data_IF_707256615155
#
_entry.id   IF_707256615155
#
_cell.length_a   1.000
_cell.length_b   1.000
_cell.length_c   1.000
_cell.angle_alpha   90.00
_cell.angle_beta   90.00
_cell.angle_gamma   90.00
#
_symmetry.space_group_name_H-M   'P 1'
#
loop_
_entity.id
_entity.type
_entity.pdbx_description
1 polymer ?
#
# COMPACT_ATOMS: atom_id res chain seq x y z
N UNK A 1 30.76 14.01 -19.91
CA UNK A 1 30.05 12.98 -19.97
C UNK A 1 29.05 12.82 -18.62
N UNK A 2 28.16 13.18 -18.17
CA UNK A 2 27.99 13.95 -17.19
C UNK A 2 27.13 12.72 -16.34
N UNK A 3 27.46 11.63 -15.93
CA UNK A 3 26.80 10.80 -14.90
C UNK A 3 26.23 10.96 -13.76
N UNK A 4 25.26 11.41 -13.17
CA UNK A 4 24.73 11.37 -12.21
C UNK A 4 24.52 10.17 -12.00
N UNK A 5 25.35 9.18 -11.26
CA UNK A 5 25.11 7.93 -10.50
C UNK A 5 24.26 8.34 -9.50
N UNK A 6 23.32 7.88 -9.48
CA UNK A 6 22.29 7.88 -8.18
C UNK A 6 23.40 7.21 -6.80
N UNK A 7 23.45 8.49 -5.75
CA UNK A 7 23.60 8.82 -4.70
C UNK A 7 22.62 7.74 -3.65
N UNK A 8 22.10 7.43 -3.89
CA UNK A 8 21.15 5.99 -3.24
C UNK A 8 21.75 4.56 -2.53
N UNK A 9 21.83 4.14 -1.70
CA UNK A 9 22.73 3.27 -1.38
C UNK A 9 21.63 1.86 -1.61
N UNK A 10 22.41 1.35 -2.74
CA UNK A 10 22.01 -0.26 -3.76
C UNK A 10 20.97 -0.01 -2.78
N UNK A 11 19.79 -1.10 -3.27
CA UNK A 11 18.53 -1.86 -2.51
C UNK A 11 18.30 -3.13 -2.92
N UNK A 12 19.53 -3.22 -3.04
CA UNK A 12 20.45 -4.90 -3.47
C UNK A 12 21.08 -5.06 -1.90
N UNK A 13 20.64 -6.35 -1.27
CA UNK A 13 20.84 -6.18 -0.16
C UNK A 13 22.42 -7.41 -0.20
N UNK A 14 23.00 -6.61 0.63
CA UNK A 14 24.12 -7.44 1.32
C UNK A 14 25.56 -7.99 0.69
N UNK A 15 25.20 -7.30 -0.82
CA UNK A 15 26.69 -7.46 -1.25
C UNK A 15 27.58 -6.33 -2.27
N UNK A 16 28.39 -5.55 -0.91
CA UNK A 16 28.80 -4.57 -1.14
C UNK A 16 30.07 -4.79 -1.91
N UNK A 17 29.60 -5.10 -3.63
CA UNK A 17 30.84 -4.57 -4.54
C UNK A 17 31.27 -2.73 -4.22
N UNK A 18 32.08 -2.62 -3.63
CA UNK A 18 32.72 -1.39 -3.63
C UNK A 18 32.74 -0.44 -4.95
N UNK A 19 32.16 0.42 -5.28
CA UNK A 19 32.20 1.37 -5.69
C UNK A 19 33.48 1.57 -6.69
N UNK A 20 33.83 1.85 -7.95
CA UNK A 20 35.35 1.68 -8.32
C UNK A 20 35.51 3.31 -7.97
N UNK A 21 37.13 3.38 -7.47
CA UNK A 21 37.78 4.78 -7.43
C UNK A 21 37.59 5.20 -5.80
N UNK A 22 36.86 4.39 -4.96
CA UNK A 22 36.72 4.83 -3.35
C UNK A 22 37.64 4.65 -2.56
N UNK A 23 38.99 3.89 -3.51
CA UNK A 23 40.03 3.74 -2.36
C UNK A 23 41.08 5.10 -2.28
N UNK A 24 40.77 5.68 -3.74
CA UNK A 24 41.67 6.44 -3.70
C UNK A 24 41.23 8.53 -3.29
N UNK A 25 40.08 8.37 -2.30
CA UNK A 25 39.47 9.03 -1.48
C UNK A 25 39.10 8.37 -0.48
N UNK A 26 40.03 9.08 0.47
CA UNK A 26 40.08 8.34 2.09
C UNK A 26 38.87 8.64 3.15
N UNK A 27 37.92 10.40 2.45
CA UNK A 27 36.62 10.16 3.15
C UNK A 27 35.79 9.57 2.66
N UNK A 28 35.64 9.52 1.34
CA UNK A 28 34.32 8.40 0.55
C UNK A 28 34.61 7.22 1.43
N UNK A 29 36.23 6.40 1.38
CA UNK A 29 36.16 4.59 1.97
C UNK A 29 35.79 4.71 3.43
N UNK A 30 36.03 6.45 4.23
CA UNK A 30 35.42 5.76 5.81
C UNK A 30 34.07 6.53 5.50
N UNK A 31 33.10 7.01 4.40
CA UNK A 31 32.27 6.88 4.91
C UNK A 31 31.65 6.00 4.25
N UNK A 32 31.88 5.57 3.61
CA UNK A 32 31.66 3.61 2.42
C UNK A 32 31.97 2.37 3.79
N UNK A 33 32.90 2.89 4.73
CA UNK A 33 32.98 1.76 6.00
C UNK A 33 31.53 1.90 6.88
N UNK A 34 31.87 3.06 7.40
CA UNK A 34 30.53 3.41 8.40
C UNK A 34 29.13 3.06 7.95
N UNK A 35 28.74 3.18 6.18
CA UNK A 35 27.71 2.39 5.83
C UNK A 35 27.69 1.21 5.83
N UNK A 36 28.64 0.16 5.64
CA UNK A 36 28.91 -1.19 5.65
C UNK A 36 28.48 -1.17 7.30
N UNK A 37 28.57 -0.51 8.15
CA UNK A 37 28.76 -1.16 9.45
C UNK A 37 27.24 -0.64 10.08
N UNK A 38 26.83 -0.17 9.44
CA UNK A 38 25.28 0.64 9.66
C UNK A 38 24.35 -0.57 9.62
N UNK A 39 24.99 -1.04 7.92
CA UNK A 39 23.83 -2.25 7.78
C UNK A 39 23.89 -3.68 8.45
N UNK A 40 25.28 -4.19 8.58
CA UNK A 40 25.64 -4.80 9.44
C UNK A 40 24.67 -4.96 11.23
N UNK A 41 24.91 -3.73 11.82
CA UNK A 41 24.15 -3.44 13.01
C UNK A 41 22.99 -3.32 13.02
N UNK A 42 21.97 -3.00 11.66
CA UNK A 42 20.58 -3.16 11.93
C UNK A 42 20.33 -4.72 11.44
N UNK A 43 21.03 -5.50 10.86
CA UNK A 43 20.59 -7.00 10.06
C UNK A 43 21.08 -7.40 11.76
N UNK A 44 21.79 -7.38 12.73
CA UNK A 44 22.00 -7.79 13.71
C UNK A 44 20.92 -7.48 15.18
N UNK A 45 19.94 -6.49 14.82
CA UNK A 45 19.08 -5.90 15.82
C UNK A 45 18.09 -7.24 15.90
N UNK A 46 17.14 -7.71 17.46
CA UNK A 46 16.68 -9.06 17.17
C UNK A 46 15.09 -8.67 16.54
N UNK A 47 14.68 -9.72 16.32
CA UNK A 47 13.69 -9.52 15.25
C UNK A 47 13.30 -8.78 13.94
N UNK A 48 14.86 -8.46 13.51
CA UNK A 48 14.86 -8.00 12.15
C UNK A 48 15.09 -9.16 11.43
N UNK A 49 14.56 -9.14 10.02
CA UNK A 49 14.37 -9.75 8.24
C UNK A 49 15.24 -8.23 7.70
N UNK A 50 16.85 -8.32 7.84
CA UNK A 50 17.22 -7.46 7.13
C UNK A 50 17.27 -7.86 5.62
N UNK A 51 17.20 -8.46 4.52
CA UNK A 51 16.62 -8.87 3.56
C UNK A 51 16.16 -10.29 3.04
N UNK A 52 15.08 -9.95 2.16
CA UNK A 52 14.03 -11.07 1.92
C UNK A 52 13.43 -10.68 0.45
N UNK A 53 12.79 -11.62 0.05
CA UNK A 53 12.48 -11.47 -1.16
C UNK A 53 10.96 -11.33 -1.32
N UNK A 54 10.18 -10.94 -0.46
CA UNK A 54 8.93 -10.60 -0.87
C UNK A 54 8.44 -10.04 -2.13
N UNK A 55 6.88 -10.79 -2.53
CA UNK A 55 6.26 -10.09 -3.80
C UNK A 55 5.14 -9.37 -2.87
N UNK A 56 4.72 -8.09 -3.66
CA UNK A 56 4.44 -7.04 -2.93
C UNK A 56 3.31 -6.90 -4.58
N UNK A 57 2.01 -7.30 -4.49
CA UNK A 57 1.25 -6.64 -5.92
C UNK A 57 0.18 -5.33 -5.53
N UNK A 58 0.49 -4.43 -6.04
CA UNK A 58 -0.20 -3.21 -5.62
C UNK A 58 -1.28 -3.31 -6.95
N UNK A 59 -2.51 -3.35 -7.02
CA UNK A 59 -3.54 -3.00 -7.97
C UNK A 59 -3.42 -1.47 -8.30
N UNK A 60 -3.18 -1.90 -10.06
CA UNK A 60 -3.20 -0.37 -10.60
C UNK A 60 -4.54 -0.21 -11.45
N UNK A 61 -5.54 0.23 -11.01
CA UNK A 61 -7.15 0.12 -12.00
C UNK A 61 -7.15 1.73 -11.93
N UNK A 62 -7.93 2.05 -13.11
CA UNK A 62 -8.33 3.38 -13.95
C UNK A 62 -9.16 4.30 -12.82
N UNK A 63 -8.87 5.71 -12.71
CA UNK A 63 -9.49 5.96 -11.08
C UNK A 63 -8.93 5.88 -9.79
N UNK A 64 -8.02 4.76 -9.98
CA UNK A 64 -6.89 4.60 -8.30
C UNK A 64 -6.47 5.99 -7.87
N UNK A 65 -6.72 6.60 -6.16
CA UNK A 65 -6.31 7.39 -5.66
C UNK A 65 -4.90 7.18 -5.42
N UNK A 66 -4.22 8.04 -6.17
CA UNK A 66 -2.41 8.08 -6.26
C UNK A 66 -2.54 7.81 -4.56
N UNK A 67 -2.74 8.64 -3.56
CA UNK A 67 -1.75 7.91 -2.54
C UNK A 67 -2.14 7.00 -1.49
N UNK A 68 -2.86 6.51 -2.24
CA UNK A 68 -3.33 4.79 -1.63
C UNK A 68 -2.54 3.70 -2.58
N UNK A 69 -2.11 4.20 -3.35
CA UNK A 69 -0.85 3.23 -3.93
C UNK A 69 0.84 4.01 -3.74
N UNK A 70 1.06 5.34 -4.10
CA UNK A 70 2.22 5.39 -3.41
C UNK A 70 2.36 5.71 -2.26
N UNK A 71 1.77 6.16 -1.31
CA UNK A 71 1.78 5.77 0.38
C UNK A 71 2.09 4.69 0.81
N UNK A 72 1.54 3.55 0.72
CA UNK A 72 1.88 2.17 0.92
C UNK A 72 3.34 1.73 -0.01
N UNK A 73 3.34 2.12 -1.17
CA UNK A 73 4.43 1.62 -2.05
C UNK A 73 5.89 2.20 -1.84
N UNK A 74 6.06 3.48 -0.79
CA UNK A 74 7.11 4.08 -0.47
C UNK A 74 7.75 3.23 0.63
N UNK A 75 7.01 2.73 1.86
CA UNK A 75 7.52 1.95 2.69
C UNK A 75 8.03 0.60 1.99
N UNK A 76 6.54 -0.48 1.49
CA UNK A 76 7.02 -0.86 0.47
C UNK A 76 8.57 -1.81 -0.14
N UNK A 77 8.70 -0.65 -0.90
CA UNK A 77 9.27 -0.75 -1.79
C UNK A 77 10.95 -0.68 -1.24
N UNK A 78 10.87 0.51 -0.06
CA UNK A 78 12.21 0.37 1.16
C UNK A 78 12.79 -0.67 1.51
N UNK A 79 11.78 -1.88 2.05
CA UNK A 79 12.29 -3.26 1.88
C UNK A 79 12.85 -3.82 1.19
N UNK A 80 14.27 -4.29 1.90
CA UNK A 80 16.07 -4.38 0.98
C UNK A 80 15.35 -5.87 0.75
N UNK A 81 15.30 -6.10 -0.86
CA UNK A 81 15.09 -7.57 -1.71
C UNK A 81 13.73 -8.00 -2.07
N UNK A 82 12.76 -6.76 -1.61
CA UNK A 82 10.99 -6.89 -1.82
C UNK A 82 11.25 -6.29 -3.10
N UNK A 83 10.12 -7.10 -3.56
CA UNK A 83 9.71 -6.34 -4.84
C UNK A 83 8.17 -6.12 -5.24
N UNK A 84 7.82 -4.51 -5.62
CA UNK A 84 6.71 -4.50 -5.79
C UNK A 84 6.65 -3.69 -7.18
N UNK A 85 5.12 -4.74 -7.26
CA UNK A 85 4.59 -4.64 -8.44
C UNK A 85 3.23 -4.08 -8.94
N UNK A 86 3.37 -2.84 -9.66
CA UNK A 86 1.97 -2.29 -10.11
C UNK A 86 1.25 -3.69 -11.01
N UNK A 87 0.33 -4.24 -11.04
CA UNK A 87 -0.54 -4.66 -11.67
C UNK A 87 -1.53 -4.27 -12.26
N UNK A 88 -1.67 -3.96 -13.36
CA UNK A 88 -3.35 -3.50 -14.03
C UNK A 88 -3.95 -4.46 -14.89
N UNK A 89 -5.56 -4.43 -15.37
CA UNK A 89 -5.88 -5.28 -16.49
C UNK A 89 -5.79 -4.78 -17.65
N UNK A 90 -4.84 -3.71 -17.85
CA UNK A 90 -4.40 -2.85 -19.19
C UNK A 90 -3.19 -3.78 -19.40
N UNK A 91 -2.68 -2.74 -20.64
CA UNK A 91 -0.90 -3.45 -20.99
C UNK A 91 0.15 -2.95 -19.83
N UNK A 92 0.81 -3.73 -19.95
CA UNK A 92 2.54 -3.45 -19.02
C UNK A 92 2.74 -2.07 -20.16
N UNK A 93 3.18 -1.29 -19.06
CA UNK A 93 3.77 0.14 -19.92
C UNK A 93 3.09 0.98 -20.16
N UNK A 94 1.70 0.79 -19.97
CA UNK A 94 0.52 1.67 -20.60
C UNK A 94 0.41 2.10 -19.19
N UNK A 95 0.22 3.96 -19.70
CA UNK A 95 -0.27 4.43 -17.88
C UNK A 95 -1.52 4.22 -17.58
N UNK A 96 -1.75 4.30 -16.07
CA UNK A 96 -3.20 3.85 -15.96
C UNK A 96 -3.48 5.13 -15.46
N UNK A 97 -4.21 6.06 -15.42
CA UNK A 97 -4.44 7.25 -15.07
C UNK A 97 -5.32 7.56 -13.79
N UNK A 98 -4.99 7.83 -12.30
CA UNK A 98 -5.54 8.40 -11.10
C UNK A 98 -7.10 8.75 -11.41
N UNK A 99 -7.14 9.48 -10.69
CA UNK A 99 -8.79 10.05 -9.95
C UNK A 99 -7.84 11.52 -10.37
N UNK A 100 -7.11 11.39 -9.34
CA UNK A 100 -6.36 13.09 -9.69
C UNK A 100 -5.77 13.58 -11.04
N UNK A 101 -5.59 12.66 -11.78
CA UNK A 101 -5.25 12.54 -13.27
C UNK A 101 -3.31 12.60 -13.51
N UNK A 102 -2.76 11.61 -12.42
CA UNK A 102 -1.58 11.47 -12.08
C UNK A 102 -1.38 10.06 -13.15
N UNK A 103 -0.43 9.62 -14.01
CA UNK A 103 -0.42 8.27 -14.66
C UNK A 103 0.73 7.61 -13.58
N UNK A 104 0.74 6.20 -13.82
CA UNK A 104 1.37 5.98 -12.91
C UNK A 104 1.16 4.85 -14.23
N UNK A 105 2.65 3.93 -14.11
CA UNK A 105 3.34 3.11 -15.45
C UNK A 105 3.13 1.52 -15.01
N UNK A 106 2.11 0.82 -14.99
CA UNK A 106 2.21 -0.37 -15.29
C UNK A 106 3.19 -1.36 -14.88
N UNK A 107 3.77 -2.16 -14.10
CA UNK A 107 5.35 -2.76 -13.86
C UNK A 107 4.84 -4.30 -14.90
N UNK A 108 3.62 -4.68 -14.40
CA UNK A 108 3.17 -6.31 -14.64
C UNK A 108 1.85 -6.11 -15.26
N UNK A 109 1.30 -7.11 -15.74
CA UNK A 109 -0.58 -6.96 -15.62
C UNK A 109 -0.63 -8.22 -14.92
N UNK A 110 -2.26 -8.15 -14.21
CA UNK A 110 -2.90 -8.73 -13.24
C UNK A 110 -2.69 -10.15 -13.18
N UNK A 111 -2.64 -10.82 -14.63
CA UNK A 111 -2.59 -12.19 -15.14
C UNK A 111 -1.50 -12.59 -14.95
N UNK A 112 -0.56 -11.93 -15.28
CA UNK A 112 1.44 -12.04 -15.31
C UNK A 112 1.73 -11.97 -13.82
N UNK A 113 0.74 -11.35 -12.95
CA UNK A 113 1.55 -10.79 -11.66
C UNK A 113 2.13 -12.45 -10.47
N UNK A 114 3.16 -12.17 -9.67
CA UNK A 114 3.35 -13.54 -8.97
C UNK A 114 2.11 -14.21 -8.68
N UNK A 115 2.23 -15.36 -8.64
CA UNK A 115 0.92 -16.63 -8.93
C UNK A 115 0.84 -16.55 -7.33
N UNK A 116 1.53 -16.16 -6.20
CA UNK A 116 1.73 -16.07 -4.53
C UNK A 116 2.25 -15.39 -3.99
N UNK A 117 2.06 -14.17 -4.04
CA UNK A 117 2.33 -12.60 -3.58
C UNK A 117 2.12 -12.67 -2.20
N UNK A 118 3.65 -11.82 -1.35
CA UNK A 118 3.51 -11.93 0.14
C UNK A 118 2.54 -11.21 0.31
N UNK A 119 1.96 -10.12 -0.24
CA UNK A 119 1.06 -8.97 0.03
C UNK A 119 0.69 -8.89 -1.37
N UNK A 120 -0.84 -8.52 -1.24
CA UNK A 120 -1.95 -8.07 -2.38
C UNK A 120 -2.63 -7.14 -1.65
N UNK A 121 -2.40 -5.79 -2.09
CA UNK A 121 -3.15 -4.82 -2.06
C UNK A 121 -4.17 -4.18 -2.92
N UNK A 122 -5.27 -3.46 -2.76
CA UNK A 122 -6.29 -3.20 -3.96
C UNK A 122 -6.37 -1.58 -2.82
N UNK A 123 -5.97 -0.47 -3.66
CA UNK A 123 -6.45 0.99 -3.18
C UNK A 123 -7.74 1.22 -3.41
N UNK A 124 -8.80 2.47 -3.36
CA UNK A 124 -9.35 2.94 -3.65
C UNK A 124 -9.35 3.79 -4.74
N UNK A 125 -10.48 4.73 -4.76
CA UNK A 125 -10.50 5.93 -6.33
C UNK A 125 -11.90 5.73 -6.12
N UNK A 126 -12.13 5.78 -7.97
CA UNK A 126 -12.95 4.99 -8.66
C UNK A 126 -13.51 3.62 -8.75
N UNK A 127 -13.28 2.99 -7.11
CA UNK A 127 -13.91 1.29 -7.31
C UNK A 127 -14.99 0.97 -7.66
N UNK A 128 -15.93 1.49 -7.79
CA UNK A 128 -16.40 0.86 -8.90
C UNK A 128 -16.53 0.71 -10.45
N UNK A 129 -15.27 1.58 -10.85
CA UNK A 129 -14.87 0.84 -11.90
C UNK A 129 -14.14 -0.43 -11.91
N UNK A 130 -13.37 -0.12 -10.78
CA UNK A 130 -12.66 -1.49 -10.29
C UNK A 130 -13.35 -3.05 -10.54
N UNK A 131 -14.66 -2.90 -9.78
CA UNK A 131 -15.51 -3.91 -9.20
C UNK A 131 -16.44 -4.52 -10.38
N UNK A 132 -16.62 -3.18 -11.42
CA UNK A 132 -17.48 -3.69 -12.99
C UNK A 132 -16.05 -4.21 -13.83
N UNK A 133 -14.86 -4.18 -13.27
CA UNK A 133 -13.81 -4.94 -14.50
C UNK A 133 -13.78 -6.57 -13.86
N UNK A 134 -14.50 -7.40 -14.67
CA UNK A 134 -14.30 -8.68 -13.82
C UNK A 134 -13.41 -9.25 -14.42
N UNK A 135 -12.01 -9.18 -15.09
CA UNK A 135 -11.36 -9.63 -15.14
C UNK A 135 -10.20 -8.78 -13.78
N UNK A 136 -9.86 -7.93 -13.55
CA UNK A 136 -9.34 -7.34 -12.40
C UNK A 136 -10.00 -8.11 -11.38
N UNK A 137 -11.44 -8.69 -11.09
CA UNK A 137 -12.18 -9.46 -9.72
C UNK A 137 -11.52 -10.51 -9.98
N UNK A 138 -11.61 -10.93 -11.45
CA UNK A 138 -11.39 -12.58 -11.21
C UNK A 138 -9.77 -12.76 -10.32
N UNK A 139 -8.95 -11.68 -10.75
CA UNK A 139 -7.63 -11.74 -11.09
C UNK A 139 -7.41 -11.51 -9.37
N UNK A 140 -8.16 -10.39 -8.98
CA UNK A 140 -7.94 -10.39 -7.22
C UNK A 140 -8.54 -11.31 -6.49
N UNK A 141 -9.78 -12.26 -6.38
CA UNK A 141 -10.08 -13.30 -6.21
C UNK A 141 -8.81 -14.50 -6.13
N UNK A 142 -8.11 -14.85 -7.49
CA UNK A 142 -7.43 -15.41 -7.28
C UNK A 142 -5.56 -15.21 -6.99
N UNK A 143 -5.47 -13.86 -6.99
CA UNK A 143 -4.00 -13.62 -6.03
C UNK A 143 -4.35 -13.84 -4.33
N UNK A 144 -6.16 -13.29 -3.70
CA UNK A 144 -5.49 -13.16 -2.35
C UNK A 144 -6.00 -14.39 -1.96
N UNK A 145 -6.64 -15.70 -2.95
CA UNK A 145 -6.32 -17.13 -2.39
C UNK A 145 -4.85 -17.82 -2.29
N UNK A 146 -4.03 -17.13 -2.60
CA UNK A 146 -2.58 -17.59 -2.46
C UNK A 146 -1.81 -16.58 -2.02
N UNK A 147 -2.08 -15.48 -1.13
CA UNK A 147 -1.41 -14.50 -0.36
C UNK A 147 -1.28 -14.71 0.94
N UNK A 148 0.10 -14.52 1.17
CA UNK A 148 0.30 -14.84 2.71
C UNK A 148 -0.90 -13.82 3.45
N UNK A 149 -0.79 -12.28 3.43
CA UNK A 149 -1.58 -11.06 3.65
C UNK A 149 -2.42 -10.66 2.34
N UNK A 150 -3.79 -10.03 2.83
CA UNK A 150 -4.57 -9.13 1.52
C UNK A 150 -4.66 -7.98 2.47
N UNK A 151 -4.94 -7.22 1.25
CA UNK A 151 -4.97 -5.36 2.08
C UNK A 151 -5.90 -4.95 1.46
N UNK A 152 -6.46 -3.56 1.84
CA UNK A 152 -6.59 -2.40 1.00
C UNK A 152 -6.68 -1.10 1.57
N UNK A 153 -6.60 -0.01 1.14
CA UNK A 153 -6.90 1.00 1.58
C UNK A 153 -8.12 2.12 1.37
N UNK A 154 -8.73 2.95 1.69
CA UNK A 154 -9.86 3.52 1.68
C UNK A 154 -10.97 2.83 1.03
N UNK A 155 -11.57 2.86 0.27
CA UNK A 155 -12.89 2.45 -0.72
C UNK A 155 -12.13 0.94 -1.62
N UNK A 156 -10.85 0.52 -1.27
CA UNK A 156 -10.35 -0.58 -2.12
C UNK A 156 -11.04 -2.20 -0.94
N UNK A 157 -11.78 -1.43 0.04
CA UNK A 157 -12.17 -2.84 0.52
C UNK A 157 -13.43 -2.80 0.10
N UNK A 158 -14.00 -2.24 -0.44
CA UNK A 158 -15.58 -2.54 -1.42
C UNK A 158 -15.12 -3.40 -2.34
N UNK A 159 -13.85 -3.52 -3.02
CA UNK A 159 -13.19 -4.38 -3.99
C UNK A 159 -13.33 -5.88 -3.35
N UNK A 160 -12.76 -5.81 -2.36
CA UNK A 160 -12.11 -7.05 -1.30
C UNK A 160 -13.62 -7.94 -1.04
N UNK A 161 -14.85 -7.43 -0.33
CA UNK A 161 -16.05 -7.43 -0.10
C UNK A 161 -16.50 -8.11 -1.45
N UNK A 162 -16.52 -7.27 -2.80
CA UNK A 162 -16.97 -7.66 -3.70
C UNK A 162 -16.51 -9.24 -4.43
N UNK A 163 -15.36 -9.43 -4.07
CA UNK A 163 -14.54 -10.49 -4.38
C UNK A 163 -14.75 -11.49 -3.26
N UNK A 164 -16.04 -11.23 -2.16
CA UNK A 164 -16.24 -12.41 -0.56
C UNK A 164 -15.51 -12.57 0.12
N UNK A 165 -14.30 -11.24 0.15
CA UNK A 165 -13.07 -12.27 1.34
C UNK A 165 -13.33 -11.23 2.53
N UNK A 166 -14.34 -10.34 2.80
CA UNK A 166 -14.85 -9.80 3.92
C UNK A 166 -15.95 -10.33 5.02
N UNK A 167 -16.53 -11.75 4.61
CA UNK A 167 -18.03 -12.13 4.90
C UNK A 167 -17.35 -12.59 6.67
N UNK A 168 -17.68 -12.01 7.25
CA UNK A 168 -17.87 -12.56 8.72
C UNK A 168 -16.58 -11.54 9.13
N UNK A 169 -15.50 -11.14 8.89
CA UNK A 169 -14.08 -10.29 9.16
C UNK A 169 -14.47 -9.02 9.53
N UNK A 170 -13.40 -8.53 10.49
CA UNK A 170 -13.71 -7.21 10.92
C UNK A 170 -12.73 -6.53 9.79
N UNK A 171 -13.43 -5.38 9.32
CA UNK A 171 -12.44 -4.44 8.45
C UNK A 171 -13.04 -3.09 8.39
N UNK A 172 -12.15 -2.03 8.01
CA UNK A 172 -12.58 -0.86 7.79
C UNK A 172 -12.79 0.03 6.44
N UNK A 173 -13.01 1.23 6.11
CA UNK A 173 -13.04 1.89 4.71
C UNK A 173 -12.70 3.15 5.04
N UNK A 174 -13.09 4.10 3.93
CA UNK A 174 -13.00 5.23 3.67
C UNK A 174 -14.07 6.15 4.75
N UNK A 175 -14.31 6.56 5.89
CA UNK A 175 -14.97 7.05 6.69
C UNK A 175 -16.58 7.58 6.17
N UNK A 176 -16.51 8.17 5.07
CA UNK A 176 -17.66 8.69 4.53
C UNK A 176 -18.56 7.50 3.73
N UNK A 177 -17.57 6.31 3.36
CA UNK A 177 -18.52 4.76 3.06
C UNK A 177 -18.85 3.77 4.08
N UNK A 178 -18.48 4.24 5.63
CA UNK A 178 -18.14 2.86 6.36
C UNK A 178 -19.14 2.05 6.79
N UNK A 179 -20.40 2.56 6.58
CA UNK A 179 -21.61 2.34 7.26
C UNK A 179 -22.06 1.31 5.99
N UNK A 180 -21.49 1.43 4.17
CA UNK A 180 -21.88 0.59 3.93
C UNK A 180 -21.15 -0.89 3.84
N UNK A 181 -20.08 -1.01 4.70
CA UNK A 181 -19.42 -2.64 4.62
C UNK A 181 -19.82 -3.67 5.25
N UNK A 182 -20.82 -3.03 5.91
CA UNK A 182 -21.97 -4.49 6.53
C UNK A 182 -22.62 -5.25 5.32
N UNK A 183 -22.86 -4.30 4.44
CA UNK A 183 -23.67 -4.69 2.76
C UNK A 183 -22.02 -6.31 2.02
N UNK A 184 -21.39 -5.70 2.49
CA UNK A 184 -20.06 -6.46 2.01
C UNK A 184 -19.85 -7.60 2.64
N UNK A 185 -20.60 -8.09 3.76
CA UNK A 185 -20.60 -8.86 4.49
C UNK A 185 -19.53 -8.46 6.31
N UNK A 186 -18.84 -7.69 5.92
CA UNK A 186 -17.93 -7.07 6.87
C UNK A 186 -18.57 -6.64 7.86
N UNK A 187 -17.77 -6.84 9.42
CA UNK A 187 -18.10 -6.31 10.49
C UNK A 187 -16.92 -4.89 10.79
N UNK A 188 -17.78 -3.92 10.47
CA UNK A 188 -17.53 -2.71 10.46
C UNK A 188 -16.63 -2.09 11.44
N UNK A 189 -15.17 -1.55 11.73
CA UNK A 189 -14.87 -1.48 12.38
C UNK A 189 -14.33 -0.02 12.19
N UNK A 190 -14.72 1.18 13.28
CA UNK A 190 -13.69 2.13 13.25
C UNK A 190 -12.54 2.42 13.90
N UNK A 191 -11.35 1.92 13.10
CA UNK A 191 -10.18 2.22 13.37
C UNK A 191 -9.40 2.62 11.99
N UNK A 192 -8.25 3.20 12.25
CA UNK A 192 -7.24 3.47 10.71
C UNK A 192 -6.79 2.75 10.42
N UNK A 193 -6.84 1.85 11.08
CA UNK A 193 -6.23 0.01 9.82
C UNK A 193 -6.51 -0.88 11.31
N UNK A 194 -7.23 -1.66 10.59
CA UNK A 194 -8.00 -3.15 10.96
C UNK A 194 -7.31 -4.22 10.56
N UNK A 195 -6.82 -5.26 11.56
CA UNK A 195 -6.25 -6.67 11.77
C UNK A 195 -6.74 -7.35 11.73
N UNK A 196 -7.24 -8.10 10.98
CA UNK A 196 -8.35 -9.95 10.86
C UNK A 196 -7.06 -10.91 10.55
N UNK A 197 -6.75 -11.55 11.30
CA UNK A 197 -5.39 -12.56 11.14
C UNK A 197 -4.41 -12.32 9.50
N UNK A 198 -5.38 -12.65 8.39
CA UNK A 198 -4.45 -12.43 7.10
C UNK A 198 -5.02 -11.29 6.37
N UNK A 199 -6.48 -10.71 6.83
CA UNK A 199 -6.75 -9.47 6.26
C UNK A 199 -6.30 -8.19 7.22
N UNK A 200 -5.40 -7.32 6.39
CA UNK A 200 -5.19 -5.85 6.79
C UNK A 200 -5.68 -4.51 5.76
N UNK A 201 -7.10 -4.17 7.02
CA UNK A 201 -7.74 -3.35 5.78
C UNK A 201 -7.30 -1.71 6.61
N UNK A 202 -7.27 -0.25 5.54
CA UNK A 202 -6.92 0.71 6.13
C UNK A 202 -8.01 1.67 5.88
N UNK A 203 -8.16 2.98 6.41
CA UNK A 203 -8.91 3.78 6.46
C UNK A 203 -9.04 4.86 5.40
N UNK A 204 -9.49 6.18 5.27
CA UNK A 204 -8.77 6.70 4.08
C UNK A 204 -7.62 7.45 4.14
N UNK A 205 -7.10 7.14 2.54
CA UNK A 205 -6.20 7.88 1.83
C UNK A 205 -4.87 7.99 2.69
N UNK A 206 -4.30 8.83 3.26
CA UNK A 206 -3.23 8.62 4.25
C UNK A 206 -2.65 7.31 5.40
N UNK A 207 -3.94 7.18 5.53
CA UNK A 207 -4.01 5.62 6.29
C UNK A 207 -3.30 4.27 5.40
N UNK A 208 -3.16 4.46 4.59
CA UNK A 208 -2.09 3.35 3.80
C UNK A 208 -0.71 3.19 4.06
N UNK A 209 -0.32 4.58 4.57
CA UNK A 209 1.47 4.70 4.91
C UNK A 209 1.28 4.08 6.12
N UNK A 210 0.33 3.86 7.41
CA UNK A 210 0.58 3.36 8.36
C UNK A 210 0.31 1.66 8.64
N UNK A 211 -0.47 1.25 7.22
CA UNK A 211 -1.03 0.05 7.17
C UNK A 211 0.71 -0.21 6.57
N UNK A 212 1.61 0.22 5.68
CA UNK A 212 2.11 -0.25 5.19
C UNK A 212 3.28 -0.27 6.29
N UNK A 213 3.50 0.55 7.15
CA UNK A 213 4.67 0.21 8.63
C UNK A 213 4.02 -0.80 9.19
N UNK A 214 3.15 -1.11 9.75
CA UNK A 214 2.52 -2.47 10.28
C UNK A 214 2.67 -3.47 9.42
N UNK A 215 2.49 -3.47 7.65
CA UNK A 215 3.19 -4.56 6.74
C UNK A 215 4.73 -5.17 7.23
N UNK A 216 5.06 -3.84 6.66
CA UNK A 216 6.95 -4.09 7.20
C UNK A 216 7.44 -4.25 8.91
N UNK A 217 6.38 -4.06 9.79
CA UNK A 217 6.26 -4.74 11.22
C UNK A 217 6.56 -6.00 10.96
N UNK A 218 4.83 -6.42 10.24
CA UNK A 218 4.40 -7.79 10.54
C UNK A 218 5.60 -9.05 9.96
N UNK A 219 6.07 -8.50 8.52
CA UNK A 219 7.08 -9.24 7.31
C UNK A 219 8.92 -9.19 7.87
N UNK A 220 9.09 -7.92 8.74
CA UNK A 220 10.68 -7.50 8.77
C UNK A 220 10.91 -7.23 10.46
N UNK A 221 10.10 -7.22 11.25
CA UNK A 221 9.99 -6.92 12.59
C UNK A 221 9.96 -4.92 13.08
N UNK A 222 9.87 -5.16 13.88
CA UNK A 222 9.14 -3.51 14.35
C UNK A 222 10.63 -2.48 14.31
N UNK A 223 11.56 -2.94 14.56
CA UNK A 223 12.50 -2.31 14.53
C UNK A 223 13.02 -2.24 13.37
N UNK A 224 13.13 -3.01 12.21
CA UNK A 224 13.05 -2.74 10.77
C UNK A 224 12.01 -1.13 10.31
N UNK A 225 10.32 -1.80 10.44
CA UNK A 225 9.63 -0.46 10.68
C UNK A 225 10.12 0.76 10.95
N UNK A 226 10.46 0.79 12.49
CA UNK A 226 10.96 2.04 12.78
C UNK A 226 11.99 2.32 12.11
N UNK A 227 12.96 2.04 11.72
CA UNK A 227 13.83 2.48 11.15
C UNK A 227 13.29 2.97 9.66
N UNK A 228 12.89 2.64 9.06
CA UNK A 228 12.03 2.79 7.30
C UNK A 228 11.19 4.41 8.27
N UNK A 229 10.68 4.50 9.09
CA UNK A 229 9.72 5.69 10.01
C UNK A 229 10.95 6.62 10.10
N UNK A 230 11.80 6.38 10.48
CA UNK A 230 13.10 7.54 10.95
C UNK A 230 13.28 7.91 9.43
N UNK A 231 13.42 6.96 8.70
CA UNK A 231 14.22 7.37 7.24
C UNK A 231 13.32 8.16 6.20
N UNK A 232 12.05 8.36 6.73
CA UNK A 232 10.95 8.86 5.93
C UNK A 232 10.70 10.39 6.46
N UNK A 233 11.13 10.51 8.20
CA UNK A 233 10.88 11.04 9.10
C UNK A 233 9.48 11.74 9.12
N UNK A 234 8.85 10.08 9.32
CA UNK A 234 6.86 9.81 8.96
C UNK A 234 6.91 10.19 10.68
N UNK A 235 6.43 12.15 10.91
CA UNK A 235 5.74 13.04 11.62
C UNK A 235 4.68 13.32 11.10
N UNK A 236 3.80 13.44 10.75
CA UNK A 236 2.73 13.57 10.51
C UNK A 236 2.30 14.98 11.28
N UNK A 237 2.14 16.10 10.55
CA UNK A 237 1.68 17.64 11.63
C UNK A 237 0.61 18.07 10.68
N UNK A 238 -0.67 17.49 10.99
CA UNK A 238 -1.54 18.13 9.53
C UNK A 238 -2.01 20.17 10.64
N UNK A 239 -1.96 20.57 10.06
CA UNK A 239 -2.02 21.73 10.47
C UNK A 239 -3.62 22.08 10.36
N UNK A 240 -4.17 21.61 10.09
CA UNK A 240 -5.34 22.18 9.77
C UNK A 240 -6.95 21.78 10.96
N UNK A 241 -6.30 20.45 11.97
CA UNK A 241 -7.06 19.51 12.61
C UNK A 241 -8.51 18.86 11.63
N UNK A 242 -8.61 18.47 10.90
CA UNK A 242 -10.13 18.40 10.34
C UNK A 242 -10.14 16.78 9.85
N UNK A 243 -8.78 16.33 10.18
CA UNK A 243 -8.97 14.44 9.37
C UNK A 243 -9.93 13.45 10.28
N UNK A 244 -10.50 13.82 10.68
CA UNK A 244 -11.47 12.79 11.18
C UNK A 244 -13.01 14.07 11.12
N UNK A 245 -14.34 13.08 11.42
CA UNK A 245 -15.83 13.34 11.36
C UNK A 245 -15.58 14.08 12.61
N UNK A 246 -14.98 13.59 13.41
CA UNK A 246 -14.63 14.41 15.23
C UNK A 246 -14.23 15.54 15.11
N UNK A 247 -13.02 15.73 14.46
CA UNK A 247 -12.30 16.79 14.49
C UNK A 247 -13.17 17.72 13.56
N UNK A 248 -13.51 17.31 12.56
CA UNK A 248 -13.96 18.61 11.46
C UNK A 248 -15.15 19.23 12.24
N UNK A 249 -16.28 18.18 13.11
CA UNK A 249 -17.92 18.90 13.07
C UNK A 249 -18.76 18.87 12.19
N UNK A 250 -20.01 18.24 12.52
CA UNK A 250 -20.83 17.91 11.91
C UNK A 250 -21.03 18.52 10.46
N UNK A 251 -21.02 19.91 10.44
CA UNK A 251 -21.42 20.62 9.43
C UNK A 251 -20.12 20.31 8.09
N UNK A 252 -18.86 20.52 8.63
CA UNK A 252 -18.35 19.95 7.47
C UNK A 252 -17.80 18.35 7.48
N UNK A 253 -18.44 17.91 8.09
CA UNK A 253 -18.70 15.96 7.51
C UNK A 253 -19.96 16.08 7.04
N UNK A 254 -21.14 16.67 7.29
CA UNK A 254 -21.89 16.42 6.05
C UNK A 254 -21.75 16.71 5.12
N UNK A 255 -21.19 17.90 4.31
CA UNK A 255 -20.83 18.52 3.32
C UNK A 255 -20.13 18.26 2.56
N UNK A 256 -19.35 17.83 3.34
CA UNK A 256 -17.99 15.82 2.55
C UNK A 256 -18.66 15.34 2.34
N UNK A 257 -19.99 14.38 3.32
CA UNK A 257 -20.29 13.09 2.90
C UNK A 257 -21.55 13.34 1.11
N UNK A 258 -22.27 14.63 0.98
CA UNK A 258 -23.06 15.09 0.19
C UNK A 258 -22.19 15.02 -1.16
N UNK A 259 -21.22 15.78 -0.66
CA UNK A 259 -19.62 15.47 -2.27
C UNK A 259 -19.27 14.35 -2.73
N UNK A 260 -19.62 13.58 -1.62
CA UNK A 260 -18.83 11.85 -2.25
C UNK A 260 -20.56 11.11 -2.28
N UNK A 261 -21.27 11.59 -2.66
CA UNK A 261 -22.84 10.76 -2.41
C UNK A 261 -23.67 10.17 -3.65
N UNK A 262 -22.65 10.91 -5.09
CA UNK A 262 -22.59 10.02 -6.04
C UNK A 262 -21.91 8.72 -6.31
N UNK A 263 -20.25 8.65 -5.26
CA UNK A 263 -19.91 7.24 -5.54
C UNK A 263 -20.43 6.22 -4.77
N UNK A 264 -20.80 7.35 -3.47
CA UNK A 264 -21.45 6.46 -2.24
C UNK A 264 -22.63 5.60 -2.88
N UNK A 265 -23.58 6.29 -3.36
CA UNK A 265 -24.69 5.60 -4.31
C UNK A 265 -24.08 4.27 -5.35
N UNK A 266 -23.12 4.53 -6.31
CA UNK A 266 -22.60 3.46 -6.83
C UNK A 266 -21.88 2.21 -6.27
N UNK A 267 -21.56 2.52 -4.68
CA UNK A 267 -21.16 1.38 -3.79
C UNK A 267 -22.28 0.75 -3.18
N UNK A 268 -23.51 1.49 -2.91
CA UNK A 268 -24.94 0.84 -2.75
C UNK A 268 -25.12 -0.45 -3.53
N UNK A 269 -25.36 -0.47 -4.74
CA UNK A 269 -26.02 -0.96 -5.83
C UNK A 269 -25.02 -2.27 -5.70
N UNK A 270 -23.52 -2.40 -5.55
CA UNK A 270 -23.31 -3.77 -5.70
C UNK A 270 -23.08 -4.62 -4.54
N UNK A 271 -23.24 -4.19 -3.29
CA UNK A 271 -23.45 -4.88 -2.30
C UNK A 271 -24.48 -5.43 -2.01
N UNK A 272 -26.02 -5.04 -3.03
CA UNK A 272 -26.48 -5.54 -2.86
C UNK A 272 -26.97 -6.94 -3.28
N UNK A 273 -26.05 -7.76 -4.33
CA UNK A 273 -26.17 -8.56 -4.98
C UNK A 273 -25.49 -10.11 -4.61
N UNK A 274 -25.51 -10.38 -3.06
CA UNK A 274 -24.66 -11.62 -2.51
C UNK A 274 -25.87 -12.06 -1.50
N UNK A 275 -27.01 -12.06 -1.07
CA UNK A 275 -28.29 -12.58 -0.34
C UNK A 275 -28.50 -13.67 -1.43
#
# INVERSE_FOLDING_TARGET
MTGTDNIKPALDGATHGQPAGLSDNPAAQAAWDRSVAAHDALAARPGVTFTSNEDIVIVLHPGFDTLDVIGPHYFLASMLGATVHLATTGDKGVPVISAGGLPLIPTTTLDNAPASPTVLLVPGGDTPVLIADHAAMANIRRLASKSDIVSSVCTGAFALGAAGLLAGRRATTHWSMHHLLEGYGAEAVDERVVIDGDLMTAAGVTAGMDLALLLVARLRGDEYARFLELGAEYVPQPPLGAGSPDQAGRGLTDLARDFYAVLELALRSDGTHQS
#
